data_IF_967479646846
#
_entry.id   IF_967479646846
#
_cell.length_a   1.000
_cell.length_b   1.000
_cell.length_c   1.000
_cell.angle_alpha   90.00
_cell.angle_beta   90.00
_cell.angle_gamma   90.00
#
_symmetry.space_group_name_H-M   'P 1'
#
loop_
_entity.id
_entity.type
_entity.pdbx_description
1 polymer ?
#
# COMPACT_ATOMS: atom_id res chain seq x y z
N UNK A 1 -5.43 -3.95 -13.79
CA UNK A 1 -4.78 -3.33 -12.83
C UNK A 1 -4.26 -3.41 -11.43
N UNK A 2 -4.94 -4.17 -11.07
CA UNK A 2 -4.20 -4.50 -10.10
C UNK A 2 -3.55 -5.82 -10.02
N UNK A 3 -3.01 -6.20 -10.92
CA UNK A 3 -1.83 -7.58 -11.09
C UNK A 3 -0.66 -7.15 -11.39
N UNK A 4 -0.63 -5.81 -11.90
CA UNK A 4 0.46 -4.80 -12.27
C UNK A 4 1.03 -3.96 -11.26
N UNK A 5 -0.23 -3.14 -10.11
CA UNK A 5 0.54 -2.80 -9.01
C UNK A 5 1.09 -3.86 -7.77
N UNK A 6 0.34 -4.65 -7.84
CA UNK A 6 0.61 -6.25 -7.14
C UNK A 6 1.94 -6.72 -7.24
N UNK A 7 2.48 -6.62 -8.58
CA UNK A 7 3.76 -7.27 -8.48
C UNK A 7 4.84 -6.04 -8.46
N UNK A 8 4.66 -4.78 -8.70
CA UNK A 8 5.60 -3.34 -7.95
C UNK A 8 5.55 -3.94 -6.28
N UNK A 9 4.24 -4.19 -5.91
CA UNK A 9 3.85 -4.22 -4.63
C UNK A 9 5.16 -4.92 -3.72
N UNK A 10 5.33 -5.91 -4.69
CA UNK A 10 6.27 -7.82 -4.44
C UNK A 10 7.50 -7.12 -4.64
N UNK A 11 7.46 -6.62 -5.89
CA UNK A 11 9.14 -5.94 -6.19
C UNK A 11 9.43 -5.29 -4.56
N UNK A 12 8.77 -4.54 -4.20
CA UNK A 12 9.20 -3.35 -2.94
C UNK A 12 8.89 -3.96 -1.58
N UNK A 13 8.99 -5.37 -2.03
CA UNK A 13 9.37 -6.03 0.04
C UNK A 13 10.79 -5.63 0.35
N UNK A 14 10.64 -5.67 1.73
CA UNK A 14 11.23 -5.19 2.54
C UNK A 14 11.80 -3.92 2.78
N UNK A 15 11.78 -3.06 1.33
CA UNK A 15 12.29 -1.80 1.27
C UNK A 15 11.32 -0.55 2.22
N UNK A 16 11.38 0.12 2.51
CA UNK A 16 11.00 1.29 3.63
C UNK A 16 10.26 2.35 2.99
N UNK A 17 9.21 2.70 3.26
CA UNK A 17 7.77 3.41 2.76
C UNK A 17 7.83 4.39 3.62
N UNK A 18 7.38 5.80 3.60
CA UNK A 18 7.06 6.90 4.58
C UNK A 18 5.86 7.12 4.66
N UNK A 19 4.71 7.07 5.60
CA UNK A 19 3.72 7.72 5.95
C UNK A 19 3.77 9.72 5.77
N UNK A 20 2.36 9.87 5.99
CA UNK A 20 2.46 11.21 5.94
C UNK A 20 2.74 11.98 7.17
N UNK A 21 2.87 11.21 8.07
CA UNK A 21 3.19 11.54 9.73
C UNK A 21 4.82 11.64 10.13
N UNK A 22 5.80 11.21 8.99
CA UNK A 22 6.68 10.83 8.62
C UNK A 22 7.60 9.78 9.52
N UNK A 23 6.75 8.68 9.53
CA UNK A 23 6.52 7.30 9.76
C UNK A 23 7.19 6.68 8.78
N UNK A 24 8.51 5.91 9.34
CA UNK A 24 8.60 4.97 8.04
C UNK A 24 8.22 3.45 8.60
N UNK A 25 8.40 2.62 7.75
CA UNK A 25 7.89 1.27 8.08
C UNK A 25 8.12 0.55 6.60
N UNK A 26 8.16 -1.08 6.85
CA UNK A 26 8.28 -1.87 5.70
C UNK A 26 7.00 -3.17 5.62
N UNK A 27 7.04 -3.91 4.30
CA UNK A 27 6.29 -5.13 4.94
C UNK A 27 7.12 -6.23 4.25
N UNK A 28 6.38 -7.60 4.65
CA UNK A 28 7.21 -8.96 3.98
C UNK A 28 5.67 -9.15 3.47
N UNK A 29 5.72 -9.88 2.06
CA UNK A 29 4.70 -10.38 1.40
C UNK A 29 4.75 -11.47 1.83
N UNK A 30 3.53 -11.91 2.10
CA UNK A 30 2.41 -13.32 2.90
C UNK A 30 2.01 -13.73 1.90
N UNK A 31 2.22 -15.30 1.47
CA UNK A 31 1.92 -16.03 0.66
C UNK A 31 1.51 -14.98 -0.74
N UNK A 32 0.42 -15.11 -1.95
CA UNK A 32 0.46 -14.64 -3.05
C UNK A 32 -0.08 -13.49 -3.09
N UNK A 33 -1.50 -13.24 -1.83
CA UNK A 33 -2.29 -12.21 -2.07
C UNK A 33 -2.49 -11.37 -0.51
N UNK A 34 -1.31 -11.20 0.41
CA UNK A 34 -1.39 -9.93 1.44
C UNK A 34 0.27 -9.98 1.77
N UNK A 35 0.23 -8.39 2.37
CA UNK A 35 1.40 -7.94 3.28
C UNK A 35 1.61 -8.22 5.07
N UNK A 36 1.82 -8.18 5.31
CA UNK A 36 2.40 -8.39 6.92
C UNK A 36 3.01 -6.86 7.16
N UNK A 37 2.94 -5.74 7.89
CA UNK A 37 3.35 -4.45 8.36
C UNK A 37 4.60 -5.01 9.55
N UNK A 38 5.46 -4.22 8.84
CA UNK A 38 6.62 -4.39 10.20
C UNK A 38 6.08 -3.79 11.59
N UNK A 39 5.69 -2.93 11.68
CA UNK A 39 5.23 -1.79 12.51
C UNK A 39 3.99 -2.38 13.43
N UNK A 40 3.23 -3.10 12.65
CA UNK A 40 2.21 -3.58 13.89
C UNK A 40 1.81 -4.61 12.97
N UNK A 41 1.45 -5.77 13.68
CA UNK A 41 1.09 -7.16 13.33
C UNK A 41 -0.09 -7.16 12.75
N UNK A 42 -0.57 -6.35 11.76
CA UNK A 42 -1.47 -6.24 11.01
C UNK A 42 -1.43 -7.08 9.14
N UNK A 43 -1.99 -8.08 8.96
CA UNK A 43 -2.02 -8.49 7.81
C UNK A 43 -2.86 -7.19 6.46
N UNK A 44 -2.24 -6.78 5.31
CA UNK A 44 -3.12 -6.14 4.58
C UNK A 44 -3.25 -7.19 2.77
N UNK A 45 -4.66 -7.38 3.27
CA UNK A 45 -4.92 -8.15 1.43
C UNK A 45 -4.85 -7.26 0.20
N UNK A 46 -4.84 -7.88 -0.55
CA UNK A 46 -4.96 -7.61 -2.03
C UNK A 46 -5.99 -6.80 -2.28
N UNK A 47 -6.94 -7.56 -1.71
CA UNK A 47 -8.28 -7.11 -2.55
C UNK A 47 -8.20 -5.57 -1.72
N UNK A 48 -7.81 -5.44 -0.41
CA UNK A 48 -7.79 -4.53 0.43
C UNK A 48 -7.12 -3.06 -0.96
N UNK A 49 -6.05 -3.04 -1.39
CA UNK A 49 -5.64 -2.45 -2.48
C UNK A 49 -5.94 -2.61 -3.87
N UNK A 50 -6.90 -3.20 -4.15
CA UNK A 50 -7.97 -3.35 -4.93
C UNK A 50 -9.22 -2.20 -4.97
N UNK A 51 -9.28 -2.60 -3.96
CA UNK A 51 -10.97 -1.30 -3.37
C UNK A 51 -10.31 0.07 -3.21
N UNK A 52 -8.86 0.19 -2.53
CA UNK A 52 -8.05 1.59 -2.72
C UNK A 52 -7.86 1.78 -3.64
N UNK A 53 -7.40 1.22 -5.08
CA UNK A 53 -7.24 1.79 -6.37
C UNK A 53 -8.03 2.52 -7.00
N UNK A 54 -9.55 2.07 -6.21
CA UNK A 54 -10.80 2.64 -7.11
C UNK A 54 -10.60 4.10 -6.37
N UNK A 55 -10.05 4.43 -5.59
CA UNK A 55 -9.90 6.40 -5.33
C UNK A 55 -8.75 6.93 -5.58
N UNK A 56 -7.48 6.29 -6.48
CA UNK A 56 -5.88 6.37 -6.64
C UNK A 56 -6.05 8.00 -7.93
N UNK A 57 -5.95 9.24 -7.87
CA UNK A 57 -4.96 9.59 -6.63
C UNK A 57 -5.52 9.93 -5.46
N UNK A 58 -4.56 9.78 -4.56
CA UNK A 58 -5.01 10.47 -3.06
C UNK A 58 -4.57 11.27 -2.60
N UNK A 59 -5.19 12.39 -2.33
CA UNK A 59 -4.39 13.68 -1.87
C UNK A 59 -4.64 13.07 -0.27
N UNK A 60 -4.94 12.22 0.64
CA UNK A 60 -5.19 12.29 1.85
C UNK A 60 -5.77 10.65 2.15
N UNK A 61 -5.79 10.11 3.64
CA UNK A 61 -6.46 9.05 3.85
C UNK A 61 -7.77 8.58 3.85
N UNK A 62 -8.32 10.50 3.93
CA UNK A 62 -10.14 9.91 3.76
C UNK A 62 -10.81 9.24 2.84
N UNK A 63 -10.44 9.03 1.71
CA UNK A 63 -11.67 7.92 0.82
C UNK A 63 -11.15 6.66 1.08
N UNK A 64 -10.09 6.49 1.86
CA UNK A 64 -9.77 4.86 2.08
C UNK A 64 -10.04 4.85 3.39
N UNK A 65 -10.41 5.74 4.52
CA UNK A 65 -10.59 5.30 5.59
C UNK A 65 -11.12 4.36 6.26
N UNK A 66 -12.28 3.50 5.43
CA UNK A 66 -12.70 2.74 6.06
C UNK A 66 -12.10 1.42 5.36
N UNK A 67 -11.18 1.32 4.88
CA UNK A 67 -10.07 0.10 5.00
C UNK A 67 -9.15 0.27 5.97
N UNK A 68 -8.64 -1.45 6.29
CA UNK A 68 -7.62 -1.66 7.10
C UNK A 68 -6.05 -0.65 6.40
N UNK A 69 -5.61 -0.42 7.82
CA UNK A 69 -4.81 0.19 7.87
C UNK A 69 -4.18 1.83 6.36
N UNK A 70 -5.23 2.22 6.80
CA UNK A 70 -5.58 3.48 5.45
C UNK A 70 -4.15 4.13 5.73
N UNK A 71 -3.72 4.91 6.54
CA UNK A 71 -2.18 5.48 6.55
C UNK A 71 -1.12 4.44 5.79
N UNK A 72 -0.93 3.38 5.54
CA UNK A 72 0.07 2.58 5.09
C UNK A 72 -0.50 2.16 3.40
N UNK A 73 -1.82 1.96 3.56
CA UNK A 73 -2.49 2.11 1.88
C UNK A 73 -2.09 3.37 1.14
N UNK A 74 -2.26 4.31 1.90
CA UNK A 74 -2.00 5.47 1.00
C UNK A 74 -0.59 6.15 1.14
N UNK A 75 0.38 5.40 1.97
CA UNK A 75 1.89 5.76 1.60
C UNK A 75 2.51 4.54 0.36
N UNK A 76 1.83 3.44 0.29
CA UNK A 76 2.31 2.53 0.03
C UNK A 76 1.90 2.73 -1.73
N UNK A 77 0.39 3.34 -1.88
CA UNK A 77 -0.16 3.48 -3.40
C UNK A 77 0.58 4.87 -3.49
N UNK A 78 0.86 5.65 -2.77
CA UNK A 78 1.34 7.21 -3.53
C UNK A 78 2.65 7.15 -3.92
N UNK A 79 3.34 6.21 -3.27
CA UNK A 79 4.82 6.18 -3.28
C UNK A 79 5.49 5.94 -5.42
N UNK A 80 6.69 6.48 -5.45
CA UNK A 80 6.42 6.98 -6.74
C UNK A 80 7.09 5.33 -7.46
N UNK A 81 7.25 4.85 -6.87
CA UNK A 81 7.81 3.27 -7.23
C UNK A 81 6.95 2.01 -7.57
N UNK A 82 5.63 2.73 -6.78
CA UNK A 82 4.23 1.95 -6.98
C UNK A 82 3.31 2.64 -8.18
N UNK A 83 3.54 4.07 -8.22
CA UNK A 83 2.37 5.04 -8.68
C UNK A 83 2.94 5.02 -10.21
N UNK A 84 4.18 5.84 -10.39
CA UNK A 84 4.52 5.72 -11.56
C UNK A 84 4.07 6.73 -11.72
N UNK A 85 3.97 6.46 -13.56
CA UNK A 85 3.24 7.59 -14.09
C UNK A 85 1.77 6.89 -14.33
N UNK A 86 0.68 6.57 -13.42
CA UNK A 86 -0.49 5.65 -13.80
C UNK A 86 -1.02 6.58 -13.22
N UNK A 87 -1.11 7.55 -11.73
CA UNK A 87 -1.67 8.48 -11.20
C UNK A 87 -1.38 9.38 -11.15
#
# INVERSE_FOLDING_TARGET
MIDAVWERIKNCEGQVFEQIRGQEFTYNVIGDNSIELNRTNRMVSRKTFEQALEHVPLENTVPVQRLQAPSYIFAILMDDRIRQNDW
#
